data_IF_407996691669
#
_entry.id   IF_407996691669
#
_cell.length_a   1.000
_cell.length_b   1.000
_cell.length_c   1.000
_cell.angle_alpha   90.00
_cell.angle_beta   90.00
_cell.angle_gamma   90.00
#
_symmetry.space_group_name_H-M   'P 1'
#
loop_
_entity.id
_entity.type
_entity.pdbx_description
1 polymer ?
#
# COMPACT_ATOMS: atom_id res chain seq x y z
N UNK A 1 0.85 15.38 30.28
CA UNK A 1 -0.49 15.06 29.84
C UNK A 1 -0.57 14.93 28.58
N UNK A 2 -0.24 13.81 27.76
CA UNK A 2 -1.35 12.75 27.55
C UNK A 2 -1.81 13.53 26.46
N UNK A 3 -2.03 13.03 24.88
CA UNK A 3 -1.33 11.78 24.13
C UNK A 3 -1.23 11.92 22.62
N UNK A 4 -0.03 11.97 22.21
CA UNK A 4 0.52 11.96 20.98
C UNK A 4 -0.17 10.06 20.57
N UNK A 5 -1.53 10.39 19.83
CA UNK A 5 -1.73 9.01 18.96
C UNK A 5 -1.72 9.39 17.16
N UNK A 6 -0.42 9.18 17.42
CA UNK A 6 0.29 8.88 16.17
C UNK A 6 0.52 7.92 15.49
N UNK A 7 -0.23 7.12 14.70
CA UNK A 7 -0.09 5.97 14.65
C UNK A 7 0.96 5.67 13.56
N UNK A 8 2.04 4.71 14.17
CA UNK A 8 3.25 3.93 13.08
C UNK A 8 2.47 3.32 12.63
N UNK A 9 2.81 2.81 10.93
CA UNK A 9 2.79 1.96 10.39
C UNK A 9 3.50 1.43 9.15
N UNK A 10 4.26 0.82 9.14
CA UNK A 10 5.71 -0.20 9.10
C UNK A 10 6.17 -0.32 7.60
N UNK A 11 7.80 -0.35 7.18
CA UNK A 11 8.59 -0.70 6.51
C UNK A 11 9.55 -1.83 7.12
N UNK A 12 10.30 -2.85 5.81
CA UNK A 12 11.16 -3.23 5.89
C UNK A 12 12.21 -2.51 4.97
N UNK A 13 13.75 -2.72 5.86
CA UNK A 13 14.93 -1.63 4.99
C UNK A 13 15.71 -3.15 4.14
N UNK A 14 15.64 -2.71 2.64
CA UNK A 14 16.62 -3.94 2.49
C UNK A 14 17.59 -4.52 2.50
N UNK A 15 19.00 -3.66 3.49
CA UNK A 15 19.66 -3.84 4.24
C UNK A 15 19.85 -4.25 5.86
N UNK A 16 18.15 -4.20 6.17
CA UNK A 16 18.31 -4.63 7.85
C UNK A 16 16.40 -5.41 7.71
N UNK A 17 15.92 -6.31 7.61
CA UNK A 17 14.88 -7.46 6.86
C UNK A 17 14.66 -7.14 9.11
N UNK A 18 15.36 -6.93 9.61
CA UNK A 18 14.82 -6.87 10.86
C UNK A 18 14.30 -5.68 11.66
N UNK A 19 14.40 -4.49 11.33
CA UNK A 19 13.98 -2.91 11.87
C UNK A 19 12.69 -2.53 10.85
N UNK A 20 11.91 -2.29 11.42
CA UNK A 20 10.28 -1.70 11.27
C UNK A 20 10.74 -0.07 10.53
N UNK A 21 9.88 -0.07 9.38
CA UNK A 21 9.86 1.78 9.14
C UNK A 21 9.28 2.00 7.90
N UNK A 22 7.45 2.01 7.83
CA UNK A 22 6.34 2.54 7.35
C UNK A 22 6.59 2.86 5.36
N UNK A 23 6.10 1.96 4.79
CA UNK A 23 6.18 2.12 3.02
C UNK A 23 6.15 3.42 2.71
N UNK A 24 4.98 4.41 3.24
CA UNK A 24 4.41 5.81 3.11
C UNK A 24 4.66 6.44 4.26
N UNK A 25 5.19 6.23 5.77
CA UNK A 25 5.90 7.38 6.52
C UNK A 25 6.88 8.04 5.59
N UNK A 26 6.38 9.53 5.91
CA UNK A 26 7.40 10.70 5.49
C UNK A 26 8.73 10.54 6.16
N UNK A 27 9.54 10.36 5.38
CA UNK A 27 10.80 9.87 6.47
C UNK A 27 11.38 11.05 6.83
N UNK A 28 11.02 12.41 6.71
CA UNK A 28 11.15 13.65 7.46
C UNK A 28 10.51 14.40 6.44
N UNK A 29 10.32 15.86 7.13
CA UNK A 29 10.14 16.76 6.21
C UNK A 29 11.73 17.66 5.75
N UNK A 30 11.85 18.21 4.49
CA UNK A 30 12.87 19.24 4.02
C UNK A 30 12.27 20.23 3.35
N UNK A 31 12.67 21.46 3.84
CA UNK A 31 12.35 22.99 3.82
C UNK A 31 13.29 23.24 2.14
N UNK A 32 12.13 23.39 1.41
CA UNK A 32 12.91 24.05 -0.45
C UNK A 32 11.93 25.36 -1.08
N UNK A 33 12.50 26.47 -0.64
CA UNK A 33 12.31 27.87 -1.35
C UNK A 33 10.99 28.07 -0.69
N UNK A 34 11.26 27.90 0.74
CA UNK A 34 10.05 27.89 1.96
C UNK A 34 8.80 27.49 2.44
N UNK A 35 8.75 25.97 1.11
CA UNK A 35 7.70 25.39 1.67
C UNK A 35 8.14 24.23 2.00
N UNK A 36 7.54 22.92 2.38
CA UNK A 36 7.93 21.64 2.91
C UNK A 36 7.47 20.43 1.74
N UNK A 37 8.34 19.61 2.01
CA UNK A 37 8.14 18.76 1.41
C UNK A 37 8.56 17.53 2.02
N UNK A 38 7.98 16.36 1.42
CA UNK A 38 8.47 14.98 2.38
C UNK A 38 9.37 14.58 1.47
N UNK A 39 10.44 13.34 1.93
CA UNK A 39 11.76 13.00 1.96
C UNK A 39 11.57 11.94 1.28
N UNK A 40 11.76 11.14 0.20
CA UNK A 40 11.94 10.34 -0.81
C UNK A 40 13.20 9.16 -0.23
N UNK A 41 13.26 8.13 -0.51
CA UNK A 41 13.97 6.92 0.32
C UNK A 41 15.57 7.45 -0.25
N UNK A 42 15.65 8.32 -1.32
CA UNK A 42 17.04 8.99 -1.72
C UNK A 42 17.53 10.00 -1.06
N UNK A 43 16.31 10.65 -0.25
CA UNK A 43 16.43 11.86 0.77
C UNK A 43 16.35 13.04 0.17
N UNK A 44 15.51 12.89 -1.10
CA UNK A 44 15.18 14.14 -2.12
C UNK A 44 13.81 14.64 -1.96
N UNK A 45 13.60 15.68 -2.04
CA UNK A 45 12.18 16.21 -1.69
C UNK A 45 11.15 15.10 -2.93
N UNK A 46 10.14 14.83 -2.05
CA UNK A 46 9.45 14.14 -2.87
C UNK A 46 7.97 14.77 -3.26
N UNK A 47 7.34 14.90 -2.09
CA UNK A 47 5.87 15.56 -2.29
C UNK A 47 5.66 16.60 -1.53
N UNK A 48 5.41 18.34 -2.28
CA UNK A 48 4.80 19.07 -1.56
C UNK A 48 3.98 19.28 -0.60
N UNK A 49 4.17 19.21 0.38
CA UNK A 49 3.02 19.52 2.10
C UNK A 49 2.17 20.71 1.77
N UNK A 50 1.01 20.10 1.37
CA UNK A 50 -0.08 21.27 1.66
C UNK A 50 -0.44 21.71 2.73
N UNK A 51 -0.63 23.00 3.08
CA UNK A 51 -0.79 23.56 4.31
C UNK A 51 -2.59 23.95 4.20
N UNK A 52 -2.87 24.71 2.86
CA UNK A 52 -4.25 25.63 2.43
C UNK A 52 -3.99 26.44 3.28
N UNK A 53 -2.84 27.71 3.65
CA UNK A 53 -3.33 28.64 4.36
C UNK A 53 -3.15 29.54 3.37
N UNK A 54 -2.67 29.90 2.67
CA UNK A 54 -2.87 30.43 1.10
C UNK A 54 -3.19 29.35 -0.26
N UNK A 55 -4.07 28.84 -0.05
CA UNK A 55 -3.76 27.31 -1.07
C UNK A 55 -4.18 28.04 -2.76
N UNK A 56 -4.16 29.19 -3.03
CA UNK A 56 -4.14 29.66 -4.49
C UNK A 56 -2.82 29.66 -4.68
N UNK A 57 -1.76 30.39 -3.53
CA UNK A 57 -0.83 30.60 -4.02
C UNK A 57 0.36 29.23 -3.79
N UNK A 58 -0.05 28.30 -3.19
CA UNK A 58 0.31 26.53 -3.31
C UNK A 58 0.32 26.07 -4.25
N UNK A 59 -1.08 26.06 -5.40
CA UNK A 59 -1.30 25.84 -6.60
C UNK A 59 -0.57 26.43 -7.19
N UNK A 60 -0.23 27.51 -7.97
CA UNK A 60 0.92 28.66 -7.95
C UNK A 60 2.03 28.17 -7.77
N UNK A 61 2.39 28.14 -6.95
CA UNK A 61 4.29 26.90 -6.94
C UNK A 61 4.00 25.89 -7.20
N UNK A 62 2.71 24.77 -6.76
CA UNK A 62 2.77 22.91 -7.76
C UNK A 62 3.06 23.77 -9.32
N UNK A 63 2.54 24.80 -9.77
CA UNK A 63 2.32 24.70 -11.60
C UNK A 63 3.72 25.70 -12.14
N UNK A 64 4.12 26.81 -11.37
CA UNK A 64 5.08 27.20 -11.71
C UNK A 64 6.47 26.01 -11.77
N UNK A 65 6.49 25.48 -10.84
CA UNK A 65 7.65 24.80 -10.26
C UNK A 65 7.48 23.07 -11.06
N UNK A 66 6.45 23.07 -11.86
CA UNK A 66 6.10 21.28 -11.92
C UNK A 66 6.44 20.43 -11.56
N UNK A 67 5.88 20.89 -9.34
CA UNK A 67 5.50 19.41 -8.51
C UNK A 67 5.06 18.56 -9.08
N UNK A 68 5.56 17.29 -9.16
CA UNK A 68 4.87 16.09 -9.32
C UNK A 68 3.98 15.54 -8.30
N UNK A 69 4.20 15.91 -6.90
CA UNK A 69 3.82 15.01 -5.61
C UNK A 69 3.43 16.00 -4.98
N UNK A 70 1.97 15.57 -4.22
CA UNK A 70 1.46 16.54 -3.27
C UNK A 70 1.40 15.42 -2.02
N UNK A 71 1.29 16.04 -0.84
CA UNK A 71 1.20 15.61 0.66
C UNK A 71 0.00 15.90 1.21
N UNK A 72 -0.97 15.67 1.40
CA UNK A 72 -1.84 16.12 2.61
C UNK A 72 -2.01 15.13 4.03
N UNK A 73 -2.36 15.73 4.92
CA UNK A 73 -2.34 15.39 6.38
C UNK A 73 -3.30 16.07 6.99
N UNK A 74 -3.94 15.68 8.18
CA UNK A 74 -4.79 15.95 9.56
C UNK A 74 -4.15 17.33 10.38
N UNK A 75 -3.05 17.46 10.03
CA UNK A 75 -1.94 17.92 10.70
C UNK A 75 -1.96 19.07 10.42
N UNK A 76 -1.15 19.51 8.94
CA UNK A 76 -0.39 20.51 8.41
C UNK A 76 -1.86 20.81 7.40
N UNK A 77 -2.94 20.06 6.56
CA UNK A 77 -3.64 20.94 5.86
C UNK A 77 -5.19 20.80 6.29
N UNK A 78 -5.15 21.23 7.47
CA UNK A 78 -6.46 22.08 8.11
C UNK A 78 -7.17 22.94 7.47
N UNK A 79 -6.47 24.15 6.79
CA UNK A 79 -6.96 24.70 6.02
C UNK A 79 -7.97 24.35 4.70
N UNK A 80 -7.18 23.12 4.40
CA UNK A 80 -8.48 23.18 3.17
C UNK A 80 -9.48 22.10 3.24
N UNK A 81 -10.76 22.73 2.42
CA UNK A 81 -12.07 22.38 2.63
C UNK A 81 -12.55 21.39 1.59
N UNK A 82 -11.75 21.40 0.74
CA UNK A 82 -12.33 20.17 -0.65
C UNK A 82 -10.89 19.89 -1.21
N UNK A 83 -11.32 19.36 -1.89
CA UNK A 83 -10.05 18.53 -2.83
C UNK A 83 -10.07 19.45 -4.46
N UNK A 84 -11.32 20.04 -4.37
CA UNK A 84 -11.54 20.62 -5.73
C UNK A 84 -10.75 21.28 -6.60
N UNK A 85 -10.02 21.72 -5.72
CA UNK A 85 -8.39 22.47 -6.40
C UNK A 85 -7.45 21.48 -7.23
N UNK A 86 -7.77 20.15 -7.43
CA UNK A 86 -7.40 19.06 -7.87
C UNK A 86 -7.37 19.26 -9.21
N UNK A 87 -8.33 20.09 -9.74
CA UNK A 87 -8.87 20.30 -11.35
C UNK A 87 -8.00 21.23 -11.66
N UNK A 88 -7.14 21.83 -11.16
CA UNK A 88 -5.87 23.11 -11.35
C UNK A 88 -4.61 22.50 -11.66
N UNK A 89 -4.35 21.07 -10.87
CA UNK A 89 -3.33 20.44 -11.03
C UNK A 89 -3.62 18.77 -11.53
N UNK A 90 -4.71 18.70 -12.85
CA UNK A 90 -4.66 17.54 -13.09
C UNK A 90 -3.41 16.68 -13.44
N UNK A 91 -2.31 17.47 -13.78
CA UNK A 91 -0.81 16.92 -13.72
C UNK A 91 0.32 15.96 -13.18
N UNK A 92 -0.61 15.99 -11.58
CA UNK A 92 0.43 15.23 -10.04
C UNK A 92 0.05 13.74 -10.87
N UNK A 93 1.40 13.58 -10.54
CA UNK A 93 1.60 11.98 -10.39
C UNK A 93 1.19 11.24 -9.25
N UNK A 94 2.08 12.36 -8.42
CA UNK A 94 1.55 11.39 -7.17
C UNK A 94 1.36 12.38 -6.02
N UNK A 95 -0.29 11.08 -5.15
CA UNK A 95 -0.61 11.97 -4.15
C UNK A 95 -0.88 10.65 -3.34
N UNK A 96 0.03 11.60 -1.40
CA UNK A 96 -0.28 11.08 -0.44
C UNK A 96 -1.35 11.78 0.72
N UNK A 97 -2.34 11.57 0.55
CA UNK A 97 -3.60 11.69 1.78
C UNK A 97 -3.65 10.65 2.88
N UNK A 98 -3.09 11.22 4.30
CA UNK A 98 -2.65 10.86 5.43
C UNK A 98 -4.07 11.41 6.21
N UNK A 99 -5.02 10.01 6.73
CA UNK A 99 -5.97 10.71 7.30
C UNK A 99 -6.97 11.69 7.72
N UNK A 100 -6.89 12.43 6.26
CA UNK A 100 -7.26 13.98 5.95
C UNK A 100 -8.73 13.36 6.09
N UNK A 101 -9.70 14.19 6.78
CA UNK A 101 -11.35 14.43 7.00
C UNK A 101 -12.32 14.87 5.73
N UNK A 102 -11.79 14.72 4.78
CA UNK A 102 -12.14 15.25 3.42
C UNK A 102 -12.85 13.65 2.20
N UNK A 103 -13.66 14.38 1.57
CA UNK A 103 -14.08 13.06 0.40
C UNK A 103 -13.02 13.59 -0.73
N UNK A 104 -13.19 11.86 -1.39
CA UNK A 104 -12.14 11.70 -2.19
C UNK A 104 -12.34 11.78 -3.42
N UNK A 105 -13.57 12.19 -3.85
CA UNK A 105 -14.21 12.35 -5.30
C UNK A 105 -13.32 13.23 -6.15
N UNK A 106 -12.82 13.96 -5.68
CA UNK A 106 -12.00 14.99 -6.92
C UNK A 106 -10.85 14.34 -7.28
N UNK A 107 -10.19 13.39 -6.67
CA UNK A 107 -8.74 12.53 -7.37
C UNK A 107 -9.26 12.16 -8.66
N UNK A 108 -10.57 12.14 -9.33
CA UNK A 108 -10.90 11.45 -10.67
C UNK A 108 -10.34 13.05 -11.37
N UNK A 109 -9.98 13.71 -10.93
CA UNK A 109 -9.53 15.28 -11.61
C UNK A 109 -8.02 14.81 -11.90
N UNK A 110 -7.43 13.96 -11.48
CA UNK A 110 -5.84 13.49 -11.88
C UNK A 110 -5.74 12.58 -12.86
N UNK A 111 -6.03 12.53 -14.07
CA UNK A 111 -5.87 12.04 -14.81
C UNK A 111 -4.04 11.26 -15.52
N UNK A 112 -3.08 11.94 -14.47
CA UNK A 112 -1.83 11.69 -15.26
C UNK A 112 -1.37 10.75 -13.38
N UNK A 113 -2.53 9.97 -12.76
CA UNK A 113 -1.89 9.90 -11.38
C UNK A 113 -1.55 8.33 -11.14
N UNK A 114 -0.03 7.99 -10.83
CA UNK A 114 0.12 6.83 -11.05
C UNK A 114 0.79 6.57 -9.74
N UNK A 115 1.10 7.28 -8.50
CA UNK A 115 0.97 6.60 -7.24
C UNK A 115 -0.15 7.28 -6.43
N UNK A 116 -1.13 6.67 -5.61
CA UNK A 116 -2.28 6.86 -5.21
C UNK A 116 -1.99 6.40 -3.84
N UNK A 117 -1.24 7.22 -2.25
CA UNK A 117 -1.65 6.40 -1.20
C UNK A 117 -2.84 7.27 -0.29
N UNK A 118 -3.63 7.05 0.48
CA UNK A 118 -4.58 7.30 1.34
C UNK A 118 -5.12 6.63 2.23
N UNK A 119 -5.59 7.18 3.24
CA UNK A 119 -6.43 7.15 4.09
C UNK A 119 -7.80 6.42 4.10
N UNK A 120 -8.43 5.50 4.74
CA UNK A 120 -9.89 5.77 4.30
C UNK A 120 -10.55 5.20 5.72
N UNK A 121 -10.93 6.48 6.46
CA UNK A 121 -11.44 5.90 8.13
C UNK A 121 -13.46 6.51 7.77
N UNK A 122 -13.66 6.97 6.32
CA UNK A 122 -14.75 7.60 6.38
C UNK A 122 -15.48 7.07 5.47
N UNK A 123 -16.98 6.86 5.29
CA UNK A 123 -17.61 6.38 4.03
C UNK A 123 -17.15 7.74 2.33
N UNK A 124 -17.48 8.54 2.75
CA UNK A 124 -16.90 10.00 1.66
C UNK A 124 -15.89 10.29 0.73
N UNK A 125 -14.25 8.69 1.69
CA UNK A 125 -13.47 8.67 1.61
C UNK A 125 -13.43 7.61 0.27
N UNK A 126 -14.37 6.70 0.17
CA UNK A 126 -14.57 5.06 -0.30
C UNK A 126 -14.37 5.93 -1.73
N UNK A 127 -13.32 5.78 -3.03
CA UNK A 127 -13.14 5.86 -4.47
C UNK A 127 -13.22 5.03 -5.25
N UNK A 128 -13.66 5.04 -6.25
CA UNK A 128 -13.11 3.71 -7.61
C UNK A 128 -11.94 4.20 -8.23
N UNK A 129 -11.36 3.61 -7.64
CA UNK A 129 -9.16 3.57 -8.16
C UNK A 129 -9.56 2.78 -9.21
N UNK A 130 -10.79 2.21 -10.12
CA UNK A 130 -10.55 1.62 -11.62
C UNK A 130 -10.91 2.40 -12.16
N UNK A 131 -11.15 4.30 -12.04
CA UNK A 131 -11.26 4.76 -13.22
C UNK A 131 -9.84 5.83 -13.14
N UNK A 132 -8.62 4.94 -12.69
CA UNK A 132 -7.44 6.28 -12.93
C UNK A 132 -6.45 5.06 -13.89
N UNK A 133 -6.73 5.50 -14.59
CA UNK A 133 -6.06 4.02 -15.98
C UNK A 133 -4.43 4.28 -15.88
N UNK A 134 -3.62 5.05 -15.35
CA UNK A 134 -2.41 5.32 -15.34
C UNK A 134 -1.68 5.08 -14.14
N UNK A 135 -2.86 4.63 -12.75
CA UNK A 135 -2.43 4.11 -11.44
C UNK A 135 -1.46 2.95 -11.40
N UNK A 136 -0.20 2.89 -11.36
CA UNK A 136 1.07 2.10 -11.02
C UNK A 136 1.04 1.48 -9.33
N UNK A 137 0.99 2.32 -8.17
CA UNK A 137 1.03 2.33 -6.93
C UNK A 137 -0.28 2.30 -6.40
N UNK A 138 -1.10 1.79 -6.02
CA UNK A 138 -1.82 1.74 -5.16
C UNK A 138 -1.84 1.22 -3.16
N UNK A 139 -1.75 2.37 -2.45
CA UNK A 139 -2.48 2.45 -1.40
C UNK A 139 -3.06 2.92 -0.54
N UNK A 140 -3.76 1.83 0.14
CA UNK A 140 -5.25 2.51 0.68
C UNK A 140 -5.79 1.64 2.02
N UNK A 141 -6.44 1.61 2.96
CA UNK A 141 -7.59 1.27 3.45
C UNK A 141 -8.79 0.24 2.74
N UNK A 142 -9.07 -1.23 2.94
CA UNK A 142 -9.77 -1.78 2.26
C UNK A 142 -11.27 -0.92 3.31
N UNK A 143 -11.86 -0.83 2.21
CA UNK A 143 -13.96 -0.88 2.62
C UNK A 143 -14.75 -1.92 1.99
N UNK A 144 -15.61 -1.75 2.61
CA UNK A 144 -17.15 -2.26 1.67
C UNK A 144 -17.39 -1.81 0.99
N UNK A 145 -17.69 -2.60 -0.20
CA UNK A 145 -17.58 -1.94 -2.11
C UNK A 145 -16.20 -1.89 -2.59
N UNK A 146 -15.10 -2.31 -1.79
CA UNK A 146 -14.05 -1.62 -2.72
C UNK A 146 -14.00 -2.24 -4.24
N UNK A 147 -13.49 -1.42 -5.06
CA UNK A 147 -13.76 -1.76 -6.29
C UNK A 147 -12.83 -2.96 -6.86
N UNK A 148 -13.48 -3.43 -8.23
CA UNK A 148 -12.76 -4.46 -8.89
C UNK A 148 -11.32 -3.86 -9.62
N UNK A 149 -10.28 -3.95 -9.77
CA UNK A 149 -9.02 -3.63 -10.59
C UNK A 149 -8.85 -4.70 -11.45
N UNK A 150 -9.73 -5.14 -12.08
CA UNK A 150 -9.20 -6.17 -13.14
C UNK A 150 -8.69 -5.20 -14.29
N UNK A 151 -9.45 -3.85 -14.48
CA UNK A 151 -9.23 -3.34 -15.44
C UNK A 151 -7.98 -2.66 -14.98
N UNK A 152 -7.53 -2.39 -14.38
CA UNK A 152 -6.13 -1.33 -13.79
C UNK A 152 -4.74 -1.84 -14.70
N UNK A 153 -4.65 -1.77 -16.20
CA UNK A 153 -3.90 -2.38 -16.62
C UNK A 153 -2.22 -1.76 -16.24
N UNK A 154 -2.46 -0.85 -15.72
CA UNK A 154 -0.66 -0.18 -15.10
C UNK A 154 -0.65 -0.45 -13.52
N UNK A 155 -1.23 -0.90 -13.33
CA UNK A 155 -1.44 -1.28 -11.37
C UNK A 155 -0.35 -2.48 -11.53
N UNK A 156 0.98 -2.10 -11.14
CA UNK A 156 1.78 -2.88 -10.75
C UNK A 156 2.20 -3.40 -8.77
N UNK A 157 1.48 -2.18 -8.01
CA UNK A 157 1.48 -2.27 -6.95
C UNK A 157 0.56 -2.43 -5.87
N UNK A 158 -0.01 -3.01 -5.03
CA UNK A 158 -1.21 -3.04 -4.13
C UNK A 158 -0.72 -3.13 -2.73
N UNK A 159 -1.01 -2.60 -2.00
CA UNK A 159 -0.97 -2.36 -0.80
C UNK A 159 -2.40 -2.00 0.03
N UNK A 160 -2.95 -3.33 0.78
CA UNK A 160 -4.40 -3.24 1.26
C UNK A 160 -3.99 -3.14 3.21
N UNK A 161 -4.29 -2.10 3.39
CA UNK A 161 -4.79 -2.29 4.57
C UNK A 161 -6.55 -2.39 5.22
N UNK A 162 -6.45 -3.35 6.53
CA UNK A 162 -7.94 -3.85 7.41
C UNK A 162 -8.85 -4.06 6.52
N UNK A 163 -7.78 -5.60 5.14
CA UNK A 163 -8.25 -6.03 4.14
C UNK A 163 -9.48 -7.01 4.90
N UNK A 164 -10.34 -7.16 4.80
CA UNK A 164 -11.51 -7.88 5.54
C UNK A 164 -12.50 -8.52 4.36
N UNK A 165 -12.16 -9.49 3.56
CA UNK A 165 -12.81 -9.89 2.23
C UNK A 165 -14.13 -11.14 3.19
N UNK A 166 -15.43 -11.17 2.54
CA UNK A 166 -16.17 -11.60 3.53
C UNK A 166 -16.01 -13.56 3.33
N UNK A 167 -15.22 -13.41 2.29
CA UNK A 167 -14.50 -14.83 2.09
C UNK A 167 -13.45 -15.77 2.66
N UNK A 168 -12.73 -14.75 3.64
CA UNK A 168 -11.69 -14.56 4.37
C UNK A 168 -10.04 -14.73 3.33
N UNK A 169 -10.10 -14.73 1.69
CA UNK A 169 -9.44 -14.87 1.30
C UNK A 169 -9.47 -13.90 -0.10
N UNK A 170 -8.45 -14.12 -0.60
CA UNK A 170 -8.60 -13.19 -2.18
C UNK A 170 -9.41 -13.47 -3.29
N UNK A 171 -10.09 -14.66 -3.50
CA UNK A 171 -11.06 -14.65 -4.61
C UNK A 171 -12.04 -13.85 -5.11
N UNK A 172 -12.21 -12.73 -3.86
CA UNK A 172 -12.94 -11.69 -4.11
C UNK A 172 -11.97 -10.32 -4.82
N UNK A 173 -10.84 -9.82 -4.36
CA UNK A 173 -10.10 -8.96 -4.80
C UNK A 173 -9.70 -8.53 -6.33
N UNK A 174 -10.08 -9.61 -7.07
CA UNK A 174 -9.94 -10.03 -8.52
C UNK A 174 -8.74 -8.97 -9.11
N UNK A 175 -7.42 -9.84 -9.11
CA UNK A 175 -6.15 -9.34 -8.53
C UNK A 175 -5.91 -9.33 -10.30
N UNK A 176 -5.34 -7.92 -10.80
CA UNK A 176 -5.09 -7.22 -12.13
C UNK A 176 -4.10 -8.09 -12.59
N UNK A 177 -3.65 -8.83 -13.59
CA UNK A 177 -2.90 -9.42 -13.93
C UNK A 177 -1.33 -8.91 -14.21
N UNK A 178 -1.20 -7.67 -13.97
CA UNK A 178 0.21 -7.09 -14.26
C UNK A 178 0.99 -6.66 -12.87
N UNK A 179 -0.21 -7.07 -11.63
CA UNK A 179 0.65 -7.15 -10.37
C UNK A 179 1.50 -8.05 -10.13
N UNK A 180 2.38 -7.00 -9.15
CA UNK A 180 3.38 -7.58 -8.96
C UNK A 180 4.14 -8.09 -7.29
N UNK A 181 3.85 -6.75 -6.60
CA UNK A 181 3.24 -6.49 -5.52
C UNK A 181 2.23 -6.79 -4.83
N UNK A 182 2.11 -7.42 -3.93
CA UNK A 182 0.83 -7.84 -3.02
C UNK A 182 1.19 -7.43 -1.58
N UNK A 183 0.49 -6.52 -1.01
CA UNK A 183 0.89 -6.12 0.24
C UNK A 183 -0.25 -6.07 1.39
N UNK A 184 -0.22 -6.65 2.49
CA UNK A 184 -1.85 -7.06 2.94
C UNK A 184 -1.55 -6.63 4.36
N UNK A 185 -1.80 -5.28 5.20
CA UNK A 185 -2.06 -5.31 6.50
C UNK A 185 -3.35 -5.37 7.29
N UNK A 186 -2.88 -5.98 8.44
CA UNK A 186 -3.71 -5.95 9.24
C UNK A 186 -5.22 -6.52 8.90
N UNK A 187 -4.99 -7.99 8.27
CA UNK A 187 -6.24 -9.03 7.78
C UNK A 187 -7.07 -9.70 8.37
N UNK A 188 -8.01 -10.56 8.53
CA UNK A 188 -8.80 -11.12 8.99
C UNK A 188 -9.04 -12.59 7.62
N UNK A 189 -8.17 -12.41 7.00
CA UNK A 189 -8.14 -13.72 5.69
C UNK A 189 -7.89 -14.93 6.96
N UNK A 190 -7.96 -15.69 6.28
CA UNK A 190 -7.62 -17.57 6.90
C UNK A 190 -7.03 -18.22 5.93
N UNK A 191 -6.74 -18.00 5.10
CA UNK A 191 -6.25 -18.56 3.32
C UNK A 191 -5.84 -17.53 2.60
N UNK A 192 -5.11 -17.59 1.95
CA UNK A 192 -4.52 -17.44 0.19
C UNK A 192 -4.99 -17.60 -0.81
N UNK A 193 -6.42 -18.53 -0.76
CA UNK A 193 -6.96 -18.60 -1.98
C UNK A 193 -7.42 -17.58 -3.01
N UNK A 194 -7.17 -17.66 -4.24
CA UNK A 194 -7.35 -16.35 -5.26
C UNK A 194 -6.00 -15.69 -5.54
N UNK A 195 -5.01 -16.32 -5.16
CA UNK A 195 -4.14 -15.69 -5.94
C UNK A 195 -3.46 -16.15 -7.40
N UNK A 196 -4.02 -17.40 -7.51
CA UNK A 196 -3.16 -18.27 -8.26
C UNK A 196 -3.47 -17.79 -10.00
N UNK A 197 -3.85 -16.54 -10.15
CA UNK A 197 -4.48 -15.78 -11.56
C UNK A 197 -3.14 -14.62 -11.89
N UNK A 198 -2.74 -14.10 -10.95
CA UNK A 198 -2.00 -13.44 -10.61
C UNK A 198 -0.68 -13.65 -10.90
N UNK A 199 0.48 -12.74 -11.50
CA UNK A 199 1.79 -12.51 -11.57
C UNK A 199 2.33 -11.95 -10.11
N UNK A 200 2.20 -12.43 -9.21
CA UNK A 200 2.47 -11.63 -7.93
C UNK A 200 4.05 -12.30 -7.59
N UNK A 201 4.84 -11.85 -7.62
CA UNK A 201 6.32 -11.75 -7.19
C UNK A 201 6.84 -11.78 -5.38
N UNK A 202 6.07 -10.52 -5.23
CA UNK A 202 6.56 -10.09 -4.01
C UNK A 202 4.98 -10.44 -3.22
N UNK A 203 4.84 -10.86 -2.11
CA UNK A 203 3.93 -11.28 -1.27
C UNK A 203 3.98 -10.86 0.04
N UNK A 204 3.47 -9.70 1.25
CA UNK A 204 3.94 -9.62 2.44
C UNK A 204 2.67 -9.42 2.74
N UNK A 205 2.25 -10.16 3.96
CA UNK A 205 1.27 -10.82 4.97
C UNK A 205 1.41 -9.94 6.47
N UNK A 206 1.13 -8.85 6.45
CA UNK A 206 1.17 -8.16 7.92
C UNK A 206 0.08 -8.56 8.93
N UNK A 207 0.03 -9.09 10.41
CA UNK A 207 -1.00 -9.09 11.18
C UNK A 207 -1.90 -9.79 10.83
N UNK A 208 -1.57 -10.46 9.90
CA UNK A 208 -2.83 -11.58 9.46
C UNK A 208 -2.59 -12.69 10.61
N UNK A 209 -3.69 -12.50 11.42
CA UNK A 209 -3.27 -12.89 12.93
C UNK A 209 -4.42 -14.24 12.81
N UNK A 210 -5.01 -14.66 11.62
CA UNK A 210 -6.22 -15.72 11.19
C UNK A 210 -5.64 -15.94 10.16
N UNK A 211 -4.52 -16.15 9.89
CA UNK A 211 -4.07 -16.92 8.58
C UNK A 211 -3.71 -18.42 9.09
N UNK A 212 -4.39 -19.31 9.01
CA UNK A 212 -4.20 -20.92 8.93
C UNK A 212 -3.36 -21.24 8.31
N UNK A 213 -3.55 -20.83 6.99
CA UNK A 213 -2.42 -21.87 5.30
C UNK A 213 -2.56 -20.67 4.34
N UNK A 214 -1.96 -21.67 3.57
CA UNK A 214 -1.23 -20.65 2.76
C UNK A 214 -1.25 -20.86 1.56
N UNK A 215 -2.28 -21.30 0.87
CA UNK A 215 -3.21 -22.35 -0.17
C UNK A 215 -3.03 -21.09 -1.34
N UNK A 216 -2.95 -22.17 -2.38
CA UNK A 216 -2.96 -21.66 -3.50
C UNK A 216 -2.12 -20.86 -4.14
N UNK A 217 -0.94 -20.58 -3.63
CA UNK A 217 -0.06 -19.41 -3.79
C UNK A 217 0.62 -19.21 -4.87
N UNK A 218 0.98 -18.44 -6.57
CA UNK A 218 1.49 -18.55 -7.48
C UNK A 218 2.77 -18.80 -7.07
N UNK A 219 3.06 -19.95 -8.19
CA UNK A 219 4.66 -20.65 -8.73
C UNK A 219 5.18 -19.44 -8.75
N UNK A 220 5.08 -18.21 -9.38
CA UNK A 220 5.47 -17.01 -9.26
C UNK A 220 6.24 -16.28 -8.57
N UNK A 221 6.42 -16.40 -7.09
CA UNK A 221 6.25 -15.89 -5.81
C UNK A 221 8.00 -15.98 -5.94
N UNK A 222 8.44 -14.82 -5.70
CA UNK A 222 10.16 -15.04 -5.55
C UNK A 222 10.50 -14.66 -4.02
N UNK A 223 9.55 -13.87 -3.57
CA UNK A 223 9.76 -13.16 -2.06
C UNK A 223 8.14 -13.45 -1.05
N UNK A 224 8.13 -14.17 -0.20
CA UNK A 224 7.17 -14.21 0.48
C UNK A 224 7.36 -14.04 1.94
N UNK A 225 7.15 -12.48 2.50
CA UNK A 225 7.12 -12.61 4.23
C UNK A 225 5.67 -12.47 4.85
N UNK A 226 5.80 -13.40 5.95
CA UNK A 226 4.83 -13.10 6.94
C UNK A 226 5.16 -12.85 8.34
N UNK A 227 4.22 -11.72 8.68
CA UNK A 227 4.47 -11.06 10.10
C UNK A 227 3.53 -11.36 11.02
N UNK A 228 3.71 -11.87 11.97
CA UNK A 228 2.36 -11.83 12.98
C UNK A 228 1.48 -12.65 12.50
N UNK A 229 1.24 -13.58 11.66
CA UNK A 229 0.70 -14.39 11.57
C UNK A 229 0.25 -15.88 11.84
N UNK A 230 -0.13 -15.76 13.21
CA UNK A 230 0.22 -16.76 14.79
C UNK A 230 -0.63 -18.00 14.46
N UNK A 231 -1.51 -17.75 13.76
CA UNK A 231 -2.82 -18.95 13.57
C UNK A 231 -2.21 -19.80 12.53
N UNK A 232 -0.68 -19.42 11.51
CA UNK A 232 -0.28 -20.58 10.79
C UNK A 232 0.22 -21.58 11.17
N UNK A 233 -0.63 -22.69 11.09
CA UNK A 233 -0.20 -23.75 11.09
C UNK A 233 -0.30 -24.61 10.17
N UNK A 234 -0.22 -24.55 8.68
CA UNK A 234 -0.11 -25.18 7.79
C UNK A 234 1.01 -24.62 7.04
N UNK A 235 2.13 -25.43 6.20
CA UNK A 235 3.26 -24.65 5.52
C UNK A 235 3.42 -25.69 4.39
N UNK A 236 3.16 -26.26 4.06
CA UNK A 236 2.51 -27.92 3.03
C UNK A 236 2.91 -27.14 1.35
N UNK A 237 1.85 -25.81 1.25
CA UNK A 237 1.86 -25.15 -0.02
C UNK A 237 3.48 -24.70 0.04
N UNK A 238 4.11 -24.37 0.35
CA UNK A 238 5.32 -23.52 0.42
C UNK A 238 6.50 -24.88 -0.50
N UNK A 239 5.84 -25.83 -0.83
CA UNK A 239 6.63 -26.70 -1.43
C UNK A 239 6.66 -26.41 -3.11
N UNK A 240 5.39 -25.88 -3.14
CA UNK A 240 5.20 -25.62 -4.78
C UNK A 240 5.60 -24.42 -5.15
N UNK A 241 6.28 -23.62 -4.27
CA UNK A 241 7.05 -21.97 -4.36
C UNK A 241 8.58 -22.06 -5.09
N UNK A 242 8.98 -22.80 -6.19
CA UNK A 242 9.47 -23.27 -6.47
C UNK A 242 11.18 -22.07 -7.22
N UNK A 243 10.28 -21.47 -7.46
CA UNK A 243 10.59 -20.06 -7.41
C UNK A 243 11.36 -18.87 -6.31
N UNK A 244 10.78 -19.64 -5.12
CA UNK A 244 10.94 -18.53 -4.22
C UNK A 244 12.46 -18.85 -4.08
N UNK A 245 12.97 -17.21 -3.59
CA UNK A 245 14.60 -16.99 -3.27
C UNK A 245 14.60 -16.31 -1.73
N UNK A 246 13.00 -15.49 -1.19
CA UNK A 246 13.15 -15.03 -0.19
C UNK A 246 12.26 -15.76 0.71
N UNK A 247 12.14 -16.17 1.57
CA UNK A 247 11.11 -16.64 2.77
C UNK A 247 11.62 -15.69 4.46
N UNK A 248 10.40 -15.42 4.93
CA UNK A 248 10.64 -14.62 6.08
C UNK A 248 9.47 -14.74 6.82
N UNK A 249 9.76 -15.23 7.97
CA UNK A 249 8.63 -15.81 8.86
C UNK A 249 8.67 -15.53 10.12
N UNK A 250 8.14 -14.42 10.45
CA UNK A 250 7.98 -13.66 11.64
C UNK A 250 7.01 -13.81 12.92
N UNK A 251 7.20 -13.84 13.94
CA UNK A 251 5.70 -14.41 14.97
C UNK A 251 4.85 -15.17 14.50
N UNK A 252 5.16 -15.93 13.43
CA UNK A 252 4.06 -16.92 13.04
C UNK A 252 3.97 -18.00 14.04
N UNK A 253 2.62 -18.65 13.41
CA UNK A 253 2.57 -19.85 14.10
C UNK A 253 3.41 -20.99 13.95
N UNK A 254 3.51 -21.90 14.80
CA UNK A 254 4.75 -23.24 15.22
C UNK A 254 4.96 -23.84 13.76
N UNK A 255 6.57 -23.94 13.34
CA UNK A 255 6.72 -24.43 12.44
C UNK A 255 6.99 -26.17 12.77
N UNK A 256 6.60 -27.01 12.86
CA UNK A 256 6.50 -28.41 13.24
C UNK A 256 7.62 -29.27 12.69
N UNK A 257 8.09 -28.46 11.33
CA UNK A 257 9.30 -29.44 10.68
C UNK A 257 10.00 -28.23 9.52
N UNK A 258 11.16 -28.57 8.97
CA UNK A 258 11.63 -28.03 7.62
C UNK A 258 11.79 -28.60 6.44
N UNK A 259 10.47 -29.33 6.52
CA UNK A 259 10.63 -30.36 5.00
C UNK A 259 10.44 -30.05 4.23
N UNK A 260 9.35 -29.08 3.95
CA UNK A 260 9.50 -27.90 3.12
C UNK A 260 10.30 -27.28 2.00
N UNK A 261 11.49 -26.81 2.58
CA UNK A 261 12.55 -26.47 2.32
C UNK A 261 13.63 -27.32 1.04
N UNK A 262 13.32 -28.89 1.47
CA UNK A 262 13.99 -29.76 0.87
C UNK A 262 13.17 -29.70 -0.91
N UNK A 263 12.04 -29.26 -1.26
CA UNK A 263 11.49 -29.07 -2.57
C UNK A 263 11.86 -27.65 -3.24
N UNK A 264 12.36 -26.79 -2.14
CA UNK A 264 12.42 -25.07 -2.81
C UNK A 264 14.19 -25.16 -2.99
N UNK A 265 15.10 -25.66 -2.01
CA UNK A 265 16.67 -25.97 -2.58
C UNK A 265 16.69 -26.89 -3.55
N UNK A 266 16.50 -28.26 -3.87
CA UNK A 266 16.56 -29.02 -4.94
C UNK A 266 16.17 -28.72 -6.16
N UNK A 267 15.40 -27.18 -6.50
CA UNK A 267 14.84 -26.67 -7.81
C UNK A 267 15.89 -25.67 -8.55
N UNK A 268 17.19 -25.47 -7.84
CA UNK A 268 18.02 -24.42 -7.86
C UNK A 268 19.14 -24.84 -8.47
#
# INVERSE_FOLDING_TARGET
MQSENIINYLIFSPNRPDQLLDIFVVMGYIEKNGHHFTTGLDGQPDCLVLTGNDLMAEVDYIINNAVSGIYLNQFDSKCIKDLSFLESISFIEKVNIANLALGYSSLIELSNLKVAITSVNRKDQRFDYSKLDNLEILSTDWYPGFPVLLGNSSLRELYLWKYKPRTQNFEGLNIPANLVVLHILKSDIRQTLGLTSGRVRNLQLHDCSKLESLNDLPTSIESLVCVNCKALESYVDLENLINLKTLSLHNCGDIPNLTFLSSILCSG
#
